data_IF_477198267167
#
_entry.id   IF_477198267167
#
_cell.length_a   1.000
_cell.length_b   1.000
_cell.length_c   1.000
_cell.angle_alpha   90.00
_cell.angle_beta   90.00
_cell.angle_gamma   90.00
#
_symmetry.space_group_name_H-M   'P 1'
#
loop_
_entity.id
_entity.type
_entity.pdbx_description
1 polymer ?
#
# COMPACT_ATOMS: atom_id res chain seq x y z
N UNK A 1 7.95 -49.86 4.10
CA UNK A 1 8.19 -48.76 3.13
C UNK A 1 8.14 -47.68 3.58
N UNK A 2 8.67 -46.78 3.28
CA UNK A 2 8.63 -45.33 3.65
C UNK A 2 7.77 -45.03 2.92
N UNK A 3 6.30 -43.86 2.81
CA UNK A 3 5.53 -42.99 2.87
C UNK A 3 6.20 -42.04 2.25
N UNK A 4 6.78 -41.83 0.62
CA UNK A 4 7.35 -40.41 0.30
C UNK A 4 6.17 -39.75 0.80
N UNK A 5 6.07 -38.71 1.44
CA UNK A 5 6.00 -37.38 1.88
C UNK A 5 5.97 -36.41 0.67
N UNK A 6 5.30 -36.07 -0.56
CA UNK A 6 5.35 -35.36 -1.44
C UNK A 6 5.60 -33.65 -0.71
N UNK A 7 6.87 -32.98 -0.88
CA UNK A 7 7.22 -31.54 -0.45
C UNK A 7 6.78 -30.91 -1.33
N UNK A 8 5.93 -30.02 -0.63
CA UNK A 8 5.56 -28.56 -1.63
C UNK A 8 5.95 -27.17 -0.35
N UNK A 9 6.60 -26.38 -1.31
CA UNK A 9 6.87 -25.05 -0.91
C UNK A 9 6.47 -24.38 -1.49
N UNK A 10 6.00 -23.05 -0.98
CA UNK A 10 5.77 -21.99 -1.23
C UNK A 10 6.89 -21.09 -1.57
N UNK A 11 7.44 -20.03 -2.33
CA UNK A 11 8.29 -19.77 -2.85
C UNK A 11 7.72 -17.80 -2.76
N UNK A 12 8.42 -16.93 -2.17
CA UNK A 12 8.19 -15.63 -2.24
C UNK A 12 9.07 -14.40 -2.68
N UNK A 13 9.82 -14.42 -3.38
CA UNK A 13 10.20 -13.47 -4.51
C UNK A 13 9.82 -12.31 -3.84
N UNK A 14 10.86 -11.41 -3.24
CA UNK A 14 10.62 -10.33 -2.62
C UNK A 14 11.20 -8.97 -3.58
N UNK A 15 10.37 -8.67 -4.22
CA UNK A 15 10.81 -7.07 -5.24
C UNK A 15 11.03 -5.99 -4.67
N UNK A 16 10.88 -5.93 -3.79
CA UNK A 16 10.97 -4.62 -3.03
C UNK A 16 10.64 -3.11 -3.40
N UNK A 17 10.63 -2.13 -2.60
CA UNK A 17 9.96 -0.90 -3.10
C UNK A 17 10.06 -0.74 -4.98
N UNK A 18 9.05 -0.59 -6.16
CA UNK A 18 8.95 -0.33 -7.39
C UNK A 18 9.17 1.20 -7.18
N UNK A 19 9.95 2.20 -7.69
CA UNK A 19 10.13 3.41 -7.39
C UNK A 19 9.54 4.05 -8.56
N UNK A 20 9.52 3.21 -9.93
CA UNK A 20 9.30 3.95 -11.39
C UNK A 20 9.31 3.00 -12.04
N UNK A 21 8.51 3.48 -13.86
CA UNK A 21 8.01 2.12 -14.60
C UNK A 21 9.21 1.88 -15.44
N UNK A 22 10.48 2.12 -14.99
CA UNK A 22 11.23 1.74 -15.83
C UNK A 22 11.84 0.12 -14.94
N UNK A 23 11.87 0.57 -13.53
CA UNK A 23 12.42 -0.41 -12.45
C UNK A 23 11.01 -1.74 -12.71
N UNK A 24 10.22 -1.60 -12.66
CA UNK A 24 8.62 -2.31 -13.09
C UNK A 24 8.64 -2.82 -14.39
N UNK A 25 9.51 -2.49 -14.96
CA UNK A 25 9.50 -3.29 -16.48
C UNK A 25 11.04 -4.01 -16.67
N UNK A 26 11.85 -3.44 -15.52
CA UNK A 26 13.29 -4.90 -15.56
C UNK A 26 12.70 -5.80 -14.57
N UNK A 27 11.94 -5.88 -13.34
CA UNK A 27 11.63 -7.05 -12.36
C UNK A 27 10.15 -7.27 -13.11
N UNK A 28 9.81 -7.00 -14.08
CA UNK A 28 8.91 -8.14 -14.86
C UNK A 28 9.64 -8.79 -16.10
N UNK A 29 10.61 -8.63 -16.59
CA UNK A 29 11.66 -9.28 -17.23
C UNK A 29 12.33 -10.17 -16.67
N UNK A 30 12.93 -10.15 -15.28
CA UNK A 30 13.55 -10.62 -14.16
C UNK A 30 12.18 -12.03 -13.64
N UNK A 31 10.97 -11.66 -13.57
CA UNK A 31 10.17 -12.35 -13.24
C UNK A 31 9.70 -13.42 -13.89
N UNK A 32 9.73 -12.94 -15.23
CA UNK A 32 9.32 -13.78 -16.39
C UNK A 32 10.24 -15.02 -17.30
N UNK A 33 11.72 -14.83 -16.54
CA UNK A 33 12.53 -16.12 -16.29
C UNK A 33 12.43 -16.77 -15.03
N UNK A 34 12.07 -16.13 -14.07
CA UNK A 34 12.33 -16.97 -13.01
C UNK A 34 11.28 -17.52 -12.56
N UNK A 35 10.24 -17.68 -13.29
CA UNK A 35 8.95 -18.28 -13.15
C UNK A 35 8.80 -19.06 -14.32
N UNK A 36 9.24 -18.79 -15.80
CA UNK A 36 9.31 -19.86 -16.67
C UNK A 36 10.44 -21.29 -16.67
N UNK A 37 11.62 -20.73 -16.64
CA UNK A 37 13.07 -21.09 -15.78
C UNK A 37 13.23 -22.12 -15.08
N UNK A 38 12.68 -21.58 -13.60
CA UNK A 38 12.97 -22.14 -12.73
C UNK A 38 11.86 -22.54 -11.68
N UNK A 39 10.79 -22.33 -11.38
CA UNK A 39 9.22 -22.32 -10.43
C UNK A 39 8.19 -22.82 -11.55
N UNK A 40 8.09 -22.61 -12.91
CA UNK A 40 6.84 -23.43 -13.49
C UNK A 40 7.33 -25.04 -14.21
N UNK A 41 8.52 -24.91 -13.98
CA UNK A 41 9.63 -26.28 -14.27
C UNK A 41 9.33 -27.74 -13.05
N UNK A 42 9.45 -26.84 -12.32
CA UNK A 42 9.21 -27.88 -10.83
C UNK A 42 7.72 -28.02 -9.99
N UNK A 43 7.90 -29.25 -9.55
CA UNK A 43 6.47 -29.35 -9.18
C UNK A 43 6.24 -29.21 -7.95
N UNK A 44 7.10 -29.22 -6.91
CA UNK A 44 8.02 -28.75 -6.00
C UNK A 44 7.28 -27.57 -5.42
N UNK A 45 6.89 -26.46 -6.07
CA UNK A 45 6.59 -25.34 -5.54
C UNK A 45 5.09 -25.46 -5.84
N UNK A 46 4.67 -24.93 -4.83
CA UNK A 46 2.81 -25.09 -4.69
C UNK A 46 2.58 -23.39 -5.04
N UNK A 47 3.22 -22.28 -4.26
CA UNK A 47 2.56 -21.02 -4.73
C UNK A 47 3.25 -20.00 -4.78
N UNK A 48 3.33 -19.07 -5.67
CA UNK A 48 4.78 -17.75 -5.57
C UNK A 48 3.72 -16.81 -5.47
N UNK A 49 4.33 -16.54 -4.05
CA UNK A 49 3.85 -14.85 -3.81
C UNK A 49 5.18 -13.76 -3.91
N UNK A 50 4.43 -12.89 -4.69
CA UNK A 50 4.85 -12.18 -5.45
C UNK A 50 5.15 -10.92 -4.42
N UNK A 51 6.13 -10.31 -3.69
CA UNK A 51 5.87 -9.31 -2.49
C UNK A 51 6.61 -8.02 -3.27
N UNK A 52 5.70 -6.87 -3.17
CA UNK A 52 6.22 -5.76 -3.41
C UNK A 52 5.54 -4.73 -3.01
N UNK A 53 5.72 -3.26 -3.39
CA UNK A 53 4.96 -2.09 -2.96
C UNK A 53 5.29 -1.29 -4.03
N UNK A 54 4.72 -0.45 -3.87
CA UNK A 54 5.09 1.29 -4.82
C UNK A 54 4.83 2.53 -3.84
N UNK A 55 4.88 2.06 -2.05
CA UNK A 55 4.53 3.18 -1.38
C UNK A 55 5.68 3.55 -1.00
N UNK A 56 6.09 5.05 -1.12
CA UNK A 56 7.42 5.82 -1.03
C UNK A 56 8.49 5.42 0.34
N UNK A 57 9.58 4.78 0.06
CA UNK A 57 10.36 4.75 1.03
C UNK A 57 10.23 5.93 1.98
N UNK A 58 10.36 7.38 1.42
CA UNK A 58 10.50 8.73 2.01
C UNK A 58 9.56 9.28 1.26
N UNK A 59 8.79 9.88 2.55
CA UNK A 59 7.77 11.26 2.33
C UNK A 59 8.77 12.43 2.78
N UNK A 60 9.89 12.62 2.66
CA UNK A 60 10.75 14.68 2.80
C UNK A 60 10.30 14.96 1.34
N UNK A 61 10.40 14.62 0.34
CA UNK A 61 9.70 15.01 -0.75
C UNK A 61 8.24 15.95 -0.99
N UNK A 62 7.40 15.89 0.32
CA UNK A 62 6.52 16.85 0.75
C UNK A 62 6.38 17.81 1.80
N UNK A 63 6.25 19.03 1.27
CA UNK A 63 6.24 19.86 2.24
C UNK A 63 5.27 20.03 3.15
N UNK A 64 5.36 20.60 4.60
CA UNK A 64 4.33 20.76 5.29
C UNK A 64 3.17 21.28 4.77
N UNK A 65 2.25 21.00 4.68
CA UNK A 65 0.71 21.36 4.64
C UNK A 65 0.36 21.06 2.83
N UNK A 66 1.02 20.51 2.23
CA UNK A 66 1.12 19.79 0.98
C UNK A 66 0.18 18.41 0.79
N UNK A 67 0.10 18.09 -0.06
CA UNK A 67 -0.54 16.53 -0.34
C UNK A 67 0.30 15.98 -1.50
N UNK A 68 0.66 14.55 -2.12
CA UNK A 68 1.06 14.15 -3.15
C UNK A 68 1.10 12.99 -3.59
N UNK A 69 0.72 12.46 -5.09
CA UNK A 69 0.67 11.56 -5.07
C UNK A 69 1.57 10.81 -5.83
N UNK A 70 1.74 9.34 -5.58
CA UNK A 70 2.69 8.15 -6.34
C UNK A 70 2.29 6.86 -6.57
N UNK A 71 2.57 7.02 -8.10
CA UNK A 71 2.02 6.22 -8.67
C UNK A 71 2.07 4.46 -8.37
N UNK A 72 0.96 3.82 -8.59
CA UNK A 72 0.89 2.30 -8.15
C UNK A 72 1.32 1.25 -9.55
N UNK A 73 2.68 0.77 -9.48
CA UNK A 73 2.92 -0.22 -10.70
C UNK A 73 2.79 -1.39 -10.24
N UNK A 74 2.88 -1.76 -8.90
CA UNK A 74 2.49 -3.27 -8.22
C UNK A 74 1.59 -3.95 -8.64
N UNK A 75 0.13 -2.90 -8.67
CA UNK A 75 -0.95 -4.23 -9.27
C UNK A 75 -1.10 -4.21 -10.68
N UNK A 76 -0.19 -3.04 -11.74
CA UNK A 76 0.26 -3.37 -13.31
C UNK A 76 1.01 -4.72 -13.80
N UNK A 77 2.03 -4.39 -12.56
CA UNK A 77 3.25 -5.04 -12.78
C UNK A 77 2.26 -7.10 -12.57
N UNK A 78 1.85 -6.96 -11.38
CA UNK A 78 0.88 -8.25 -11.30
C UNK A 78 0.21 -8.91 -12.06
N UNK A 79 -0.45 -7.87 -12.53
CA UNK A 79 -1.48 -8.35 -13.38
C UNK A 79 -1.10 -8.52 -14.76
N UNK A 80 -0.04 -7.98 -15.47
CA UNK A 80 0.57 -8.44 -16.33
C UNK A 80 1.27 -9.36 -16.28
N UNK A 81 2.10 -9.99 -15.33
CA UNK A 81 2.84 -11.31 -15.20
C UNK A 81 1.23 -12.37 -14.88
N UNK A 82 0.48 -12.04 -14.18
CA UNK A 82 -0.78 -12.76 -14.31
C UNK A 82 -1.86 -13.25 -15.61
N UNK A 83 -1.62 -12.59 -16.67
CA UNK A 83 -1.94 -11.95 -17.98
C UNK A 83 -0.96 -13.51 -19.13
N UNK A 84 0.48 -13.16 -18.33
CA UNK A 84 1.18 -13.78 -19.30
C UNK A 84 2.05 -15.67 -19.34
N UNK A 85 1.93 -15.43 -17.95
CA UNK A 85 1.95 -16.83 -17.35
C UNK A 85 0.89 -18.04 -17.97
N UNK A 86 1.49 -19.17 -17.80
CA UNK A 86 0.22 -20.29 -18.57
C UNK A 86 -0.84 -20.72 -17.28
N UNK A 87 -1.84 -21.08 -16.97
CA UNK A 87 -3.22 -21.28 -16.65
C UNK A 87 -2.75 -22.19 -15.03
N UNK A 88 -1.74 -22.86 -14.99
CA UNK A 88 -1.46 -23.91 -13.95
C UNK A 88 -0.63 -23.08 -12.92
N UNK A 89 0.13 -22.02 -13.90
CA UNK A 89 0.76 -21.22 -12.84
C UNK A 89 0.17 -19.84 -12.70
N UNK A 90 -1.05 -19.62 -12.88
CA UNK A 90 -1.88 -18.85 -12.89
C UNK A 90 -2.70 -18.92 -11.70
N UNK A 91 -2.96 -20.25 -11.13
CA UNK A 91 -3.59 -20.53 -9.98
C UNK A 91 -2.83 -20.66 -8.52
N UNK A 92 -1.27 -20.56 -9.10
CA UNK A 92 -0.60 -20.49 -8.07
C UNK A 92 -0.06 -18.84 -7.72
N UNK A 93 -0.18 -18.53 -8.80
CA UNK A 93 0.41 -16.56 -8.26
C UNK A 93 -0.47 -15.63 -7.08
N UNK A 94 0.63 -15.90 -6.07
CA UNK A 94 -0.35 -14.89 -4.87
C UNK A 94 0.18 -13.28 -4.75
N UNK A 95 -0.66 -12.30 -4.63
CA UNK A 95 -0.16 -10.93 -4.77
C UNK A 95 0.19 -10.78 -3.15
N UNK A 96 1.54 -10.20 -3.00
CA UNK A 96 1.61 -9.45 -1.29
C UNK A 96 2.29 -8.26 -1.90
N UNK A 97 1.81 -7.22 -0.12
CA UNK A 97 2.43 -6.34 -0.58
C UNK A 97 2.77 -6.07 1.16
N UNK A 98 3.82 -4.97 0.82
CA UNK A 98 3.75 -4.30 2.72
C UNK A 98 2.99 -3.17 2.34
N UNK A 99 1.79 -2.86 1.87
CA UNK A 99 0.55 -1.72 2.17
C UNK A 99 0.76 -0.40 2.45
N UNK A 100 0.67 0.37 3.00
CA UNK A 100 0.62 1.92 3.53
C UNK A 100 1.75 2.25 4.97
N UNK A 101 2.72 1.65 5.06
CA UNK A 101 3.30 2.45 6.45
C UNK A 101 4.94 2.00 5.84
N UNK A 102 5.75 2.99 6.38
CA UNK A 102 6.97 2.51 6.18
C UNK A 102 7.31 1.82 6.93
N UNK A 103 8.27 0.05 6.30
CA UNK A 103 8.74 -1.43 6.68
C UNK A 103 10.39 -0.84 7.57
N UNK A 104 10.75 0.01 7.29
CA UNK A 104 12.09 0.72 7.71
C UNK A 104 12.00 1.38 8.78
N UNK A 105 11.99 0.80 9.68
CA UNK A 105 12.65 1.34 11.29
C UNK A 105 13.08 3.20 10.82
N UNK A 106 12.64 3.99 11.30
CA UNK A 106 13.36 5.22 11.37
C UNK A 106 13.44 5.53 12.95
N UNK A 107 14.89 5.73 13.27
CA UNK A 107 15.70 5.20 14.51
C UNK A 107 14.77 7.45 14.38
N UNK A 108 13.91 7.35 14.79
CA UNK A 108 13.32 9.02 14.75
C UNK A 108 13.67 9.52 16.64
N UNK A 109 14.35 10.21 17.25
CA UNK A 109 14.78 10.78 18.68
C UNK A 109 13.95 11.60 19.12
N UNK A 110 12.63 11.32 19.42
CA UNK A 110 11.27 11.65 19.49
C UNK A 110 11.82 12.94 20.76
N UNK A 111 12.78 12.70 21.36
CA UNK A 111 13.55 13.99 22.65
C UNK A 111 14.15 14.55 21.72
N UNK A 112 14.09 14.39 20.81
CA UNK A 112 14.99 15.97 20.46
C UNK A 112 13.56 16.88 18.86
N UNK A 113 12.37 16.17 19.34
CA UNK A 113 11.33 16.67 18.47
C UNK A 113 10.50 17.85 19.44
N UNK A 114 10.30 18.94 20.30
CA UNK A 114 9.42 19.13 20.94
C UNK A 114 8.20 19.37 20.73
N UNK A 115 7.81 18.76 19.66
CA UNK A 115 6.33 18.84 19.20
C UNK A 115 5.90 17.53 18.47
N UNK A 116 6.78 16.96 18.67
CA UNK A 116 6.89 15.62 17.71
C UNK A 116 6.59 15.97 16.00
N UNK A 117 6.55 14.57 15.55
CA UNK A 117 6.21 14.50 13.88
C UNK A 117 4.78 15.10 13.37
N UNK A 118 5.15 15.87 12.15
CA UNK A 118 3.44 16.28 11.47
C UNK A 118 2.43 15.41 10.81
N UNK A 119 1.47 15.51 11.41
CA UNK A 119 0.99 14.18 10.99
C UNK A 119 0.63 13.99 9.17
N UNK A 120 0.42 12.62 9.41
CA UNK A 120 -0.03 12.28 7.70
C UNK A 120 -0.98 11.22 7.41
N UNK A 121 -1.64 11.05 6.71
CA UNK A 121 -2.73 10.42 6.03
C UNK A 121 -2.40 10.04 4.93
N UNK A 122 -2.42 8.76 4.56
CA UNK A 122 -2.25 7.80 3.50
C UNK A 122 -3.71 7.02 2.83
N UNK A 123 -3.51 7.82 1.80
CA UNK A 123 -5.08 7.28 1.08
C UNK A 123 -4.96 6.56 -0.17
N UNK A 124 -5.94 5.41 -0.53
CA UNK A 124 -4.83 4.75 -1.65
C UNK A 124 -6.29 4.54 -2.84
N UNK A 125 -5.72 5.55 -3.68
CA UNK A 125 -6.63 5.49 -5.16
C UNK A 125 -6.78 4.25 -5.70
N UNK A 126 -7.48 4.45 -6.87
CA UNK A 126 -7.61 3.13 -7.91
C UNK A 126 -6.00 2.65 -8.59
N UNK A 127 -5.12 3.89 -8.74
CA UNK A 127 -3.94 3.82 -9.56
C UNK A 127 -2.61 4.71 -8.55
N UNK A 128 -2.71 5.09 -7.49
CA UNK A 128 -2.27 6.14 -6.74
C UNK A 128 -2.07 5.51 -5.14
N UNK A 129 -1.30 6.01 -4.53
CA UNK A 129 -1.21 6.25 -2.88
C UNK A 129 -1.00 8.29 -3.23
N UNK A 130 -2.08 8.72 -1.89
CA UNK A 130 -2.88 10.01 -1.97
C UNK A 130 -1.97 10.08 -0.47
N UNK A 131 -0.22 10.91 -0.35
CA UNK A 131 -0.42 11.20 0.63
C UNK A 131 -0.38 12.61 1.15
N UNK A 132 -0.92 13.06 2.37
CA UNK A 132 -1.46 14.25 2.54
C UNK A 132 -0.60 14.65 4.13
N UNK A 133 0.13 15.80 4.44
CA UNK A 133 0.88 16.00 5.66
C UNK A 133 0.44 17.86 6.05
N UNK A 134 0.02 17.12 7.27
CA UNK A 134 -0.27 18.43 8.10
C UNK A 134 0.48 19.36 8.12
N UNK A 135 0.40 20.78 8.64
CA UNK A 135 1.20 21.80 9.18
C UNK A 135 0.40 22.48 10.32
N UNK A 136 1.52 22.64 11.27
CA UNK A 136 1.28 23.36 12.23
C UNK A 136 2.17 24.67 13.09
N UNK A 137 1.97 25.97 12.87
CA UNK A 137 2.55 26.88 13.04
C UNK A 137 2.79 26.25 15.04
N UNK A 138 4.70 26.59 15.20
CA UNK A 138 5.61 26.39 15.83
C UNK A 138 5.47 27.16 17.13
N UNK A 139 5.29 28.36 16.76
CA UNK A 139 5.40 29.35 17.49
C UNK A 139 4.32 29.56 18.29
N UNK A 140 2.73 29.68 18.13
CA UNK A 140 1.48 29.96 18.20
C UNK A 140 0.83 28.28 18.69
N UNK A 141 1.06 26.84 18.34
CA UNK A 141 0.72 25.87 18.56
C UNK A 141 -0.52 25.95 17.70
N UNK A 142 -0.34 26.19 17.07
CA UNK A 142 -2.00 26.76 16.05
C UNK A 142 -1.96 25.67 14.98
N UNK A 143 -2.74 24.74 14.66
CA UNK A 143 -2.75 23.93 13.27
C UNK A 143 -3.20 24.80 11.75
N UNK A 144 -2.15 24.88 11.01
CA UNK A 144 -2.31 25.63 9.72
C UNK A 144 -3.46 24.53 8.42
N UNK A 145 -2.99 22.93 8.74
CA UNK A 145 -3.39 21.80 8.60
C UNK A 145 -3.80 20.88 9.15
N UNK A 146 -4.59 20.82 9.70
CA UNK A 146 -5.03 19.75 10.92
C UNK A 146 -4.79 17.73 10.19
N UNK A 147 -5.30 17.31 11.33
CA UNK A 147 -5.86 15.65 10.53
C UNK A 147 -6.98 15.82 9.55
N UNK A 148 -8.21 16.77 10.97
CA UNK A 148 -9.76 17.28 10.21
C UNK A 148 -9.85 18.11 8.92
N UNK A 149 -9.12 18.83 8.26
CA UNK A 149 -8.11 19.45 7.28
C UNK A 149 -8.35 18.61 6.49
N UNK A 150 -7.16 17.84 6.04
CA UNK A 150 -7.41 16.66 5.54
C UNK A 150 -8.00 15.48 5.34
N UNK A 151 -9.11 15.21 6.41
CA UNK A 151 -9.95 14.61 6.33
C UNK A 151 -11.47 15.18 5.52
N UNK A 152 -11.56 16.45 5.57
CA UNK A 152 -12.75 16.82 4.50
C UNK A 152 -11.91 17.12 3.18
N UNK A 153 -10.95 17.19 2.79
CA UNK A 153 -10.08 16.94 1.49
C UNK A 153 -9.84 15.91 1.26
N UNK A 154 -9.93 14.83 2.00
CA UNK A 154 -9.75 13.20 1.28
C UNK A 154 -11.47 12.79 0.91
N UNK A 155 -12.90 13.43 2.13
CA UNK A 155 -14.19 13.75 1.81
C UNK A 155 -15.05 13.88 0.51
N UNK A 156 -13.80 15.08 0.18
CA UNK A 156 -14.97 16.31 -0.81
C UNK A 156 -14.19 15.76 -2.12
N UNK A 157 -13.32 15.04 -2.34
CA UNK A 157 -12.33 14.83 -3.28
C UNK A 157 -12.96 13.68 -4.19
N UNK A 158 -12.89 13.41 -5.26
CA UNK A 158 -13.24 12.65 -6.62
C UNK A 158 -12.40 11.24 -5.92
N UNK A 159 -12.04 10.92 -5.36
CA UNK A 159 -11.20 9.75 -4.69
C UNK A 159 -11.78 9.36 -4.12
N UNK A 160 -12.55 9.73 -3.27
CA UNK A 160 -13.32 8.94 -1.70
C UNK A 160 -14.39 8.11 -2.35
N UNK A 161 -14.36 6.73 -1.72
CA UNK A 161 -15.29 5.82 -2.10
C UNK A 161 -16.41 5.50 -1.50
N UNK A 162 -16.42 6.49 -0.41
CA UNK A 162 -17.74 6.66 -0.02
C UNK A 162 -17.70 6.15 1.80
N UNK A 163 -18.34 6.02 2.34
CA UNK A 163 -18.48 5.82 3.77
C UNK A 163 -18.83 3.92 3.86
N UNK A 164 -19.63 3.80 3.03
CA UNK A 164 -19.44 2.29 3.15
C UNK A 164 -18.55 1.33 2.59
N UNK A 165 -17.59 1.53 1.98
CA UNK A 165 -16.45 1.41 1.03
C UNK A 165 -15.59 0.32 2.19
N UNK A 166 -15.34 1.24 2.99
CA UNK A 166 -14.36 0.17 4.01
C UNK A 166 -15.00 0.88 5.59
N UNK A 167 -14.23 0.26 6.56
CA UNK A 167 -14.53 1.18 8.05
C UNK A 167 -13.47 2.40 8.01
N UNK A 168 -12.35 2.56 7.47
CA UNK A 168 -11.10 3.91 7.37
C UNK A 168 -11.86 4.85 6.69
N UNK A 169 -12.93 4.80 5.67
CA UNK A 169 -13.69 5.63 4.66
C UNK A 169 -14.73 6.04 5.44
N UNK A 170 -15.57 5.19 6.22
CA UNK A 170 -16.53 5.90 7.09
C UNK A 170 -15.98 6.44 8.63
N UNK A 171 -14.84 6.34 8.50
CA UNK A 171 -13.86 6.80 10.02
C UNK A 171 -13.57 8.43 9.77
N UNK A 172 -12.92 8.82 8.26
CA UNK A 172 -12.37 9.91 7.54
C UNK A 172 -14.10 10.60 7.55
N UNK A 173 -14.71 10.17 6.73
CA UNK A 173 -16.39 10.85 7.04
C UNK A 173 -16.49 11.47 8.57
N UNK A 174 -17.04 10.58 9.45
CA UNK A 174 -17.31 10.85 10.72
C UNK A 174 -16.25 12.15 11.47
N UNK A 175 -15.25 11.94 10.92
CA UNK A 175 -13.95 13.03 11.32
C UNK A 175 -14.28 14.54 10.36
N UNK A 176 -14.01 14.44 9.09
CA UNK A 176 -14.40 15.31 8.61
C UNK A 176 -15.89 16.00 8.97
N UNK A 177 -16.81 15.69 9.39
CA UNK A 177 -17.75 15.84 9.87
C UNK A 177 -17.93 16.49 10.66
N UNK A 178 -16.79 16.45 12.09
CA UNK A 178 -16.46 16.75 13.45
C UNK A 178 -17.77 15.87 13.96
N UNK A 179 -17.75 14.51 13.70
CA UNK A 179 -18.70 13.68 14.83
C UNK A 179 -17.92 13.26 15.62
N UNK A 180 -16.70 13.14 14.83
CA UNK A 180 -15.28 12.48 15.86
C UNK A 180 -14.29 13.46 16.39
N UNK A 181 -13.29 13.51 17.29
CA UNK A 181 -12.61 14.25 17.26
C UNK A 181 -10.86 13.70 16.36
N UNK A 182 -10.04 14.36 16.13
CA UNK A 182 -9.43 14.52 14.98
C UNK A 182 -8.47 13.30 14.89
N UNK A 183 -8.58 12.66 16.26
CA UNK A 183 -8.00 11.07 16.09
C UNK A 183 -6.04 11.41 16.19
N UNK A 184 -5.66 10.50 17.23
CA UNK A 184 -4.28 10.16 17.08
C UNK A 184 -3.53 9.24 16.24
N UNK A 185 -1.91 9.64 15.91
CA UNK A 185 -1.37 8.28 14.99
C UNK A 185 -1.76 7.10 15.07
N UNK A 186 -2.30 6.44 16.15
CA UNK A 186 -2.43 5.13 15.97
C UNK A 186 -4.03 4.99 15.07
N UNK A 187 -4.97 5.63 15.41
CA UNK A 187 -5.93 5.61 14.48
C UNK A 187 -5.97 6.01 13.21
N UNK A 188 -5.26 6.79 12.75
CA UNK A 188 -4.76 7.04 11.49
C UNK A 188 -4.14 5.97 10.60
N UNK A 189 -3.11 5.50 11.56
CA UNK A 189 -2.42 3.75 10.87
C UNK A 189 -3.48 2.65 10.98
N UNK A 190 -4.36 2.77 11.51
CA UNK A 190 -5.73 1.62 11.50
C UNK A 190 -6.53 2.02 10.26
N UNK A 191 -6.93 3.48 10.36
CA UNK A 191 -8.00 3.76 9.06
C UNK A 191 -7.19 4.19 7.66
N UNK A 192 -5.41 4.27 7.08
CA UNK A 192 -4.90 3.91 6.04
C UNK A 192 -4.74 2.45 5.85
N UNK A 193 -4.28 1.47 6.85
CA UNK A 193 -4.01 0.24 6.62
C UNK A 193 -5.37 -0.44 5.91
N UNK A 194 -6.79 0.31 6.84
CA UNK A 194 -7.87 -0.59 6.67
C UNK A 194 -8.48 -0.32 5.27
N UNK A 195 -8.06 0.80 4.81
CA UNK A 195 -8.79 1.45 3.90
C UNK A 195 -8.01 0.32 2.25
N UNK A 196 -6.74 0.76 2.99
CA UNK A 196 -5.95 0.50 1.96
C UNK A 196 -5.98 -1.25 1.66
N UNK A 197 -6.23 -2.04 2.31
CA UNK A 197 -6.55 -3.59 2.13
C UNK A 197 -7.81 -3.69 1.56
N UNK A 198 -8.72 -3.03 2.25
CA UNK A 198 -9.81 -2.92 1.22
C UNK A 198 -10.32 -2.67 -0.66
N UNK A 199 -9.31 -1.37 -0.72
CA UNK A 199 -8.83 -1.09 -1.92
C UNK A 199 -7.90 -2.21 -2.88
N UNK A 200 -7.03 -3.28 -2.46
CA UNK A 200 -6.46 -4.07 -2.92
C UNK A 200 -6.59 -5.20 -2.89
N UNK A 201 -8.29 -5.45 -1.93
CA UNK A 201 -8.89 -6.70 -1.98
C UNK A 201 -10.15 -6.66 -3.03
N UNK A 202 -10.51 -5.89 -3.35
CA UNK A 202 -11.48 -5.58 -4.48
C UNK A 202 -11.00 -5.30 -5.54
N UNK A 203 -9.63 -5.15 -5.95
CA UNK A 203 -8.77 -5.13 -7.17
C UNK A 203 -8.28 -6.09 -7.36
N UNK A 204 -8.00 -6.79 -6.53
CA UNK A 204 -7.60 -8.58 -6.67
C UNK A 204 -8.89 -9.05 -6.87
N UNK A 205 -9.88 -9.40 -6.10
CA UNK A 205 -11.39 -9.57 -6.34
C UNK A 205 -11.80 -9.58 -8.13
N UNK A 206 -11.99 -8.17 -8.21
CA UNK A 206 -12.09 -8.22 -10.12
C UNK A 206 -11.04 -8.46 -10.69
N UNK A 207 -9.95 -8.58 -10.48
CA UNK A 207 -9.05 -8.98 -11.25
C UNK A 207 -9.10 -11.19 -11.78
N UNK A 208 -9.04 -11.59 -10.26
CA UNK A 208 -9.72 -13.20 -10.47
C UNK A 208 -10.83 -13.33 -10.64
N UNK A 209 -11.54 -12.26 -10.80
CA UNK A 209 -13.51 -12.71 -11.38
C UNK A 209 -14.14 -13.27 -10.26
N UNK A 210 -13.82 -12.76 -8.91
CA UNK A 210 -14.55 -13.24 -7.68
C UNK A 210 -15.49 -12.47 -7.27
#
# INVERSE_FOLDING_TARGET
>A
MKREVPVNLDVMPDLSVIANKREAQLLYSALEVLINQHLATNPIFDRIILAMTCFPENLSSISSGESKFFERYELKLFQKVLREVNNDIKSKLIFSDYGVTKFTDTELDFSKMRYGPLPKIRYTTPDHYWVLKGAKNRITDEWIRSRQDMAIEILESEYYYGENFSFGDLEIKERALGKKGPGNNTNWVTIDANHHITVVIQQLSNLFGI
#
